data_IF_161793970752
#
_entry.id   IF_161793970752
#
_cell.length_a   1.000
_cell.length_b   1.000
_cell.length_c   1.000
_cell.angle_alpha   90.00
_cell.angle_beta   90.00
_cell.angle_gamma   90.00
#
_symmetry.space_group_name_H-M   'P 1'
#
loop_
_entity.id
_entity.type
_entity.pdbx_description
1 polymer ?
#
# COMPACT_ATOMS: atom_id res chain seq x y z
N UNK A 1 5.42 -17.99 -18.73
CA UNK A 1 5.12 -16.48 -18.59
C UNK A 1 4.38 -15.94 -19.55
N UNK A 2 3.18 -15.13 -19.78
CA UNK A 2 2.62 -14.83 -20.72
C UNK A 2 3.02 -12.89 -20.54
N UNK A 3 2.97 -12.42 -21.83
CA UNK A 3 3.22 -10.99 -21.77
C UNK A 3 1.65 -10.41 -21.85
N UNK A 4 1.26 -9.91 -21.01
CA UNK A 4 0.55 -9.03 -21.11
C UNK A 4 -1.13 -8.40 -22.10
N UNK A 5 -0.54 -8.93 -23.14
CA UNK A 5 -1.02 -8.29 -24.39
C UNK A 5 -1.95 -9.52 -24.59
N UNK A 6 -2.07 -10.65 -24.70
CA UNK A 6 -3.15 -11.67 -24.39
C UNK A 6 -4.11 -12.14 -23.34
N UNK A 7 -3.93 -11.04 -22.17
CA UNK A 7 -4.97 -11.66 -21.40
C UNK A 7 -6.09 -10.94 -21.40
N UNK A 8 -7.34 -10.96 -21.35
CA UNK A 8 -8.79 -10.54 -21.09
C UNK A 8 -9.02 -10.35 -20.18
N UNK A 9 -9.86 -9.48 -19.89
CA UNK A 9 -10.67 -9.25 -18.67
C UNK A 9 -12.31 -9.65 -19.12
N UNK A 10 -12.52 -10.40 -18.12
CA UNK A 10 -13.88 -10.45 -18.05
C UNK A 10 -14.36 -9.77 -16.85
N UNK A 11 -15.32 -9.01 -18.04
CA UNK A 11 -15.58 -7.16 -16.81
C UNK A 11 -16.70 -7.97 -16.50
N UNK A 12 -17.94 -8.94 -16.97
CA UNK A 12 -18.51 -9.77 -15.39
C UNK A 12 -18.34 -10.34 -14.07
N UNK A 13 -16.60 -10.44 -14.27
CA UNK A 13 -16.53 -11.50 -13.30
C UNK A 13 -15.10 -10.42 -12.54
N UNK A 14 -14.83 -10.05 -13.49
CA UNK A 14 -13.28 -9.08 -13.24
C UNK A 14 -12.30 -10.15 -13.54
N UNK A 15 -12.01 -11.50 -13.49
CA UNK A 15 -11.44 -12.55 -14.30
C UNK A 15 -10.49 -12.21 -15.33
N UNK A 16 -9.27 -12.53 -15.30
CA UNK A 16 -8.24 -13.04 -16.16
C UNK A 16 -8.22 -14.12 -16.60
N UNK A 17 -8.75 -14.27 -18.36
CA UNK A 17 -8.72 -14.87 -19.29
C UNK A 17 -7.65 -15.26 -19.84
N UNK A 18 -7.30 -16.13 -20.18
CA UNK A 18 -6.14 -16.55 -21.62
C UNK A 18 -6.81 -17.48 -22.42
N UNK A 19 -7.21 -17.77 -23.83
CA UNK A 19 -7.62 -18.82 -24.62
C UNK A 19 -8.77 -19.02 -24.32
N UNK A 20 -9.89 -18.32 -23.39
CA UNK A 20 -10.74 -18.55 -23.32
C UNK A 20 -11.18 -19.06 -21.79
N UNK A 21 -10.13 -19.75 -21.06
CA UNK A 21 -10.19 -20.18 -20.03
C UNK A 21 -9.31 -19.39 -18.66
N UNK A 22 -10.02 -18.92 -17.74
CA UNK A 22 -9.53 -18.27 -16.46
C UNK A 22 -7.81 -18.84 -16.42
N UNK A 23 -7.44 -17.65 -16.63
CA UNK A 23 -5.90 -18.01 -16.71
C UNK A 23 -5.18 -18.14 -14.82
N UNK A 24 -4.55 -18.76 -15.11
CA UNK A 24 -3.43 -19.05 -14.23
C UNK A 24 -1.78 -19.20 -14.25
N UNK A 25 -0.98 -18.26 -13.69
CA UNK A 25 0.45 -18.04 -13.67
C UNK A 25 0.56 -16.32 -12.98
N UNK A 26 1.89 -16.12 -13.61
CA UNK A 26 2.09 -14.99 -13.15
C UNK A 26 2.12 -13.96 -14.43
N UNK A 27 1.54 -12.76 -14.60
CA UNK A 27 1.76 -11.84 -15.54
C UNK A 27 2.42 -10.86 -15.34
N UNK A 28 3.33 -10.23 -16.13
CA UNK A 28 4.89 -9.96 -15.77
C UNK A 28 4.76 -8.66 -16.95
N UNK A 29 5.12 -7.54 -16.57
CA UNK A 29 5.47 -6.33 -17.70
C UNK A 29 6.54 -5.75 -17.26
N UNK A 30 6.89 -4.87 -18.32
CA UNK A 30 8.59 -4.31 -17.97
C UNK A 30 8.25 -3.28 -18.47
N UNK A 31 9.18 -2.37 -17.81
CA UNK A 31 9.61 -0.82 -18.01
C UNK A 31 10.10 -0.49 -19.08
N UNK A 32 10.11 1.09 -20.17
CA UNK A 32 10.77 1.24 -20.88
C UNK A 32 12.40 0.85 -20.89
N UNK A 33 12.98 0.68 -20.33
CA UNK A 33 14.17 0.20 -19.69
C UNK A 33 14.49 -1.22 -19.61
N UNK A 34 13.29 -1.68 -20.32
CA UNK A 34 13.70 -3.84 -19.81
C UNK A 34 13.21 -4.08 -18.68
N UNK A 35 13.71 -3.41 -17.94
CA UNK A 35 13.52 -3.71 -16.13
C UNK A 35 12.30 -4.09 -15.50
N UNK A 36 12.16 -5.12 -15.08
CA UNK A 36 10.58 -5.71 -14.41
C UNK A 36 9.95 -4.43 -13.67
N UNK A 37 8.50 -3.98 -14.50
CA UNK A 37 7.90 -3.60 -13.66
C UNK A 37 6.81 -3.55 -12.62
N UNK A 38 6.20 -5.29 -12.92
CA UNK A 38 4.99 -5.98 -12.08
C UNK A 38 5.27 -6.88 -12.26
N UNK A 39 5.44 -7.91 -11.20
CA UNK A 39 4.89 -9.62 -11.46
C UNK A 39 3.37 -9.20 -10.40
N UNK A 40 1.98 -10.16 -11.19
CA UNK A 40 1.38 -9.87 -10.98
C UNK A 40 0.67 -11.54 -10.85
N UNK A 41 0.56 -12.39 -9.55
CA UNK A 41 0.43 -13.55 -10.19
C UNK A 41 -1.50 -13.96 -9.59
N UNK A 42 -1.72 -14.75 -10.93
CA UNK A 42 -3.55 -15.33 -10.96
C UNK A 42 -3.77 -16.89 -10.54
N UNK A 43 -4.62 -17.20 -10.23
CA UNK A 43 -5.08 -18.81 -10.06
C UNK A 43 -6.59 -18.12 -10.24
N UNK A 44 -6.89 -19.38 -11.09
CA UNK A 44 -8.72 -19.56 -12.02
C UNK A 44 -8.91 -18.30 -11.94
N UNK A 45 -8.25 -17.22 -12.43
CA UNK A 45 -8.55 -15.42 -13.51
C UNK A 45 -8.48 -14.88 -12.13
N UNK A 46 -8.35 -15.22 -10.66
CA UNK A 46 -8.07 -14.44 -9.62
C UNK A 46 -6.98 -14.10 -9.54
N UNK A 47 -6.32 -12.96 -8.82
CA UNK A 47 -5.07 -12.70 -8.07
C UNK A 47 -4.97 -13.52 -7.19
N UNK A 48 -3.62 -14.42 -7.01
CA UNK A 48 -3.60 -15.28 -5.54
C UNK A 48 -1.85 -15.56 -5.62
N UNK A 49 -1.19 -15.28 -4.56
CA UNK A 49 -0.18 -15.14 -4.08
C UNK A 49 0.61 -13.15 -4.00
N UNK A 50 1.19 -12.84 -3.89
CA UNK A 50 2.24 -12.04 -3.96
C UNK A 50 2.35 -11.23 -4.78
N UNK A 51 1.58 -9.77 -5.37
CA UNK A 51 2.14 -8.94 -6.23
C UNK A 51 2.92 -7.84 -5.62
N UNK A 52 3.91 -7.50 -6.77
CA UNK A 52 5.05 -6.91 -6.56
C UNK A 52 4.87 -5.96 -8.04
N UNK A 53 5.23 -4.63 -7.32
CA UNK A 53 5.42 -3.40 -8.37
C UNK A 53 6.71 -3.32 -8.13
N UNK A 54 7.92 -2.68 -9.02
CA UNK A 54 9.24 -2.18 -8.89
C UNK A 54 9.11 -0.51 -9.76
N UNK A 55 9.73 0.20 -9.38
CA UNK A 55 10.19 1.45 -9.65
C UNK A 55 11.31 1.17 -11.10
N UNK A 56 11.50 2.05 -11.99
CA UNK A 56 12.17 2.09 -12.88
C UNK A 56 13.42 1.71 -13.05
N UNK A 57 13.56 2.11 -11.55
CA UNK A 57 15.19 1.42 -11.41
C UNK A 57 15.71 0.29 -10.37
N UNK A 58 14.33 -0.51 -10.75
CA UNK A 58 14.57 -2.18 -9.69
C UNK A 58 13.89 -2.24 -8.64
N UNK A 59 14.27 -0.99 -8.11
CA UNK A 59 13.92 -0.94 -6.39
C UNK A 59 11.85 -1.45 -6.36
N UNK A 60 12.24 -1.97 -5.27
CA UNK A 60 10.62 -3.18 -5.15
C UNK A 60 9.87 -1.67 -4.60
N UNK A 61 8.65 -1.32 -5.18
CA UNK A 61 7.92 -0.11 -4.91
C UNK A 61 6.76 -0.40 -4.26
N UNK A 62 6.28 -2.04 -4.37
CA UNK A 62 5.02 -2.51 -3.62
C UNK A 62 4.93 -3.31 -3.62
N UNK A 63 4.64 -4.48 -2.54
CA UNK A 63 4.36 -5.45 -2.31
C UNK A 63 2.76 -6.00 -1.40
N UNK A 64 2.11 -6.67 -2.29
CA UNK A 64 0.90 -7.60 -1.51
C UNK A 64 0.49 -8.52 -1.57
N UNK A 65 -0.14 -8.78 -0.82
CA UNK A 65 -0.72 -10.61 -0.82
C UNK A 65 -2.20 -10.93 -0.95
N UNK A 66 -2.48 -11.98 -1.80
CA UNK A 66 -3.78 -11.72 -2.76
C UNK A 66 -3.77 -13.46 -2.44
N UNK A 67 -5.78 -13.70 -1.84
CA UNK A 67 -5.86 -15.21 -1.96
C UNK A 67 -7.32 -15.10 -2.56
N UNK A 68 -7.30 -15.38 -3.86
CA UNK A 68 -8.43 -15.40 -4.58
C UNK A 68 -9.31 -13.72 -4.67
N UNK A 69 -8.39 -12.95 -5.23
CA UNK A 69 -8.47 -11.81 -5.34
C UNK A 69 -8.98 -10.84 -3.94
N UNK A 70 -8.31 -11.41 -3.15
CA UNK A 70 -8.76 -10.61 -1.87
C UNK A 70 -7.61 -10.24 -1.63
N UNK A 71 -7.31 -9.09 -0.52
CA UNK A 71 -6.75 -8.56 -0.35
C UNK A 71 -5.82 -8.90 1.44
N UNK A 72 -5.25 -9.79 1.31
CA UNK A 72 -4.76 -10.33 3.33
C UNK A 72 -3.31 -10.16 3.57
N UNK A 73 -3.12 -9.92 4.89
CA UNK A 73 -1.79 -9.89 5.12
C UNK A 73 -1.11 -8.48 5.17
N UNK A 74 0.29 -8.41 5.16
CA UNK A 74 0.75 -6.88 5.24
C UNK A 74 0.74 -6.36 3.44
N UNK A 75 0.46 -5.20 3.60
CA UNK A 75 0.93 -4.62 2.24
C UNK A 75 1.93 -3.53 2.72
N UNK A 76 2.91 -3.44 1.65
CA UNK A 76 4.50 -2.42 1.97
C UNK A 76 4.49 -1.76 1.22
N UNK A 77 5.17 -0.71 1.03
CA UNK A 77 5.53 0.19 -0.02
C UNK A 77 6.87 0.58 0.49
N UNK A 78 7.55 1.09 -0.50
CA UNK A 78 8.76 1.41 -0.70
C UNK A 78 9.06 2.64 -1.55
N UNK A 79 9.77 4.08 -1.12
CA UNK A 79 10.41 5.08 -2.14
C UNK A 79 11.24 4.36 -2.93
N UNK A 80 11.54 5.00 -3.94
CA UNK A 80 12.36 4.90 -5.18
C UNK A 80 14.04 4.90 -4.66
N UNK A 81 14.63 5.22 -3.32
CA UNK A 81 15.45 5.12 -2.89
C UNK A 81 15.82 4.07 -2.22
N UNK A 82 14.58 3.07 -2.39
CA UNK A 82 14.74 1.89 -1.34
C UNK A 82 14.10 1.96 0.38
N UNK A 83 14.10 3.34 0.43
CA UNK A 83 13.30 3.11 1.91
C UNK A 83 12.37 2.43 2.35
N UNK A 84 11.51 2.37 3.33
CA UNK A 84 10.42 2.00 3.49
C UNK A 84 9.00 3.24 3.68
N UNK A 85 8.34 2.91 2.94
CA UNK A 85 6.92 4.21 2.95
C UNK A 85 6.15 4.41 3.47
N UNK A 86 5.65 3.06 3.13
CA UNK A 86 4.44 2.14 4.18
C UNK A 86 3.98 0.88 4.83
N UNK A 87 3.84 0.58 5.98
CA UNK A 87 3.44 -0.71 6.26
C UNK A 87 1.76 -0.62 7.10
N UNK A 88 0.97 -1.72 6.22
CA UNK A 88 -0.42 -1.76 6.14
C UNK A 88 -0.89 -3.19 6.49
N UNK A 89 -1.53 -3.59 7.38
CA UNK A 89 -2.30 -4.92 7.02
C UNK A 89 -3.65 -5.00 6.87
N UNK A 90 -4.19 -5.74 6.03
CA UNK A 90 -5.65 -6.48 5.35
C UNK A 90 -5.86 -7.48 5.76
N UNK A 91 -7.22 -7.54 6.07
CA UNK A 91 -7.63 -9.09 6.36
C UNK A 91 -9.30 -8.35 5.31
N UNK A 92 -9.63 -9.33 4.16
CA UNK A 92 -10.39 -9.22 3.24
C UNK A 92 -10.48 -8.07 2.76
N UNK A 93 -9.53 -7.36 2.31
CA UNK A 93 -9.41 -6.16 1.56
C UNK A 93 -9.77 -5.05 2.30
N UNK A 94 -9.85 -4.44 4.25
CA UNK A 94 -10.16 -3.31 5.06
C UNK A 94 -8.79 -3.90 5.72
N UNK A 95 -8.36 -2.32 5.86
CA UNK A 95 -7.36 -1.72 6.72
C UNK A 95 -7.79 -2.46 8.02
N UNK A 96 -6.50 -3.64 9.18
CA UNK A 96 -6.62 -3.79 10.60
C UNK A 96 -5.21 -2.98 10.78
N UNK A 97 -5.31 -3.15 12.51
CA UNK A 97 -4.45 -2.44 13.32
C UNK A 97 -3.63 -1.17 12.95
N UNK A 98 -2.37 -1.20 13.17
CA UNK A 98 -1.63 -0.40 13.54
C UNK A 98 -0.48 -0.58 11.60
N UNK A 99 -0.87 0.96 11.56
CA UNK A 99 -0.57 1.07 9.80
C UNK A 99 0.49 2.55 10.46
N UNK A 100 1.42 2.30 9.35
CA UNK A 100 2.80 3.10 9.49
C UNK A 100 3.15 3.81 8.49
N UNK A 101 3.59 5.10 7.77
CA UNK A 101 4.17 5.50 6.76
C UNK A 101 5.56 6.47 7.79
N UNK A 102 6.24 6.64 6.70
CA UNK A 102 7.38 7.30 6.77
C UNK A 102 8.16 8.40 5.58
N UNK A 103 9.09 8.97 6.00
CA UNK A 103 9.46 9.70 4.89
C UNK A 103 10.35 9.20 4.50
N UNK A 104 11.04 9.72 3.26
CA UNK A 104 12.12 8.78 2.45
C UNK A 104 13.41 8.95 3.23
N UNK A 105 13.78 9.75 4.35
CA UNK A 105 14.94 9.58 5.17
C UNK A 105 14.74 8.68 6.23
N UNK A 106 13.89 7.84 6.35
CA UNK A 106 12.98 6.75 7.04
C UNK A 106 12.61 7.60 8.28
N UNK A 107 12.35 8.51 8.44
CA UNK A 107 12.03 9.13 9.95
C UNK A 107 10.44 8.48 9.78
N UNK A 108 9.91 8.44 10.93
CA UNK A 108 8.27 8.10 11.47
C UNK A 108 7.65 9.37 10.79
N UNK A 109 6.17 9.36 9.59
CA UNK A 109 5.38 10.05 8.79
C UNK A 109 4.73 10.22 10.04
N UNK A 110 3.26 8.69 9.68
CA UNK A 110 2.37 9.11 10.18
C UNK A 110 2.23 7.68 11.08
N UNK A 111 1.37 7.44 11.60
CA UNK A 111 1.21 6.17 12.57
C UNK A 111 -0.30 6.23 12.63
N UNK A 112 -1.44 5.51 11.90
CA UNK A 112 -2.41 5.15 11.96
C UNK A 112 -2.74 3.76 13.10
N UNK A 113 -4.49 4.16 13.19
CA UNK A 113 -5.22 2.42 13.90
C UNK A 113 -6.08 2.19 12.95
N UNK A 114 -6.40 0.85 12.55
CA UNK A 114 -7.28 1.08 11.65
C UNK A 114 -8.72 -0.34 12.24
N UNK A 115 -9.62 -0.60 12.23
CA UNK A 115 -10.06 -1.63 12.01
C UNK A 115 -11.73 -1.50 11.30
N UNK A 116 -11.37 -2.69 10.66
CA UNK A 116 -12.65 -2.73 9.04
C UNK A 116 -12.17 -2.08 8.67
N UNK A 117 -11.25 -1.10 8.09
CA UNK A 117 -10.98 -0.13 7.02
C UNK A 117 -11.47 1.12 7.94
N UNK A 118 -11.72 1.51 9.26
CA UNK A 118 -12.24 2.87 9.68
C UNK A 118 -11.18 3.16 10.47
N UNK A 119 -10.35 4.40 10.57
CA UNK A 119 -9.55 4.65 11.38
C UNK A 119 -10.21 4.54 13.11
N UNK A 120 -9.40 4.30 14.06
CA UNK A 120 -10.00 4.19 15.33
C UNK A 120 -9.12 4.21 16.74
N UNK A 121 -8.81 4.55 17.47
CA UNK A 121 -7.91 4.83 18.59
C UNK A 121 -6.63 5.85 17.98
N UNK A 122 -5.76 5.70 18.79
CA UNK A 122 -4.95 6.67 18.69
C UNK A 122 -4.09 7.09 17.28
N UNK A 123 -4.30 7.96 16.62
CA UNK A 123 -3.14 8.84 15.40
C UNK A 123 -2.29 9.52 15.98
N UNK A 124 -1.17 9.60 14.74
CA UNK A 124 -0.07 10.56 15.18
C UNK A 124 0.17 10.87 13.81
N UNK A 125 0.84 11.92 14.15
CA UNK A 125 1.77 12.41 12.58
C UNK A 125 2.80 13.70 13.17
N UNK A 126 4.22 13.17 12.56
CA UNK A 126 5.78 13.73 12.85
C UNK A 126 5.74 14.65 12.04
N UNK A 127 6.52 15.61 11.96
CA UNK A 127 7.14 16.22 10.73
C UNK A 127 9.06 16.03 10.90
N UNK A 128 9.64 16.00 9.77
CA UNK A 128 10.48 15.51 9.31
C UNK A 128 11.54 15.27 10.63
N UNK A 129 11.31 16.71 11.15
CA UNK A 129 12.13 17.02 12.34
C UNK A 129 11.95 16.39 13.80
N UNK A 130 10.97 15.24 13.64
CA UNK A 130 10.18 14.48 14.62
C UNK A 130 9.81 15.54 15.45
N UNK A 131 8.94 15.73 15.26
CA UNK A 131 8.44 17.01 15.95
C UNK A 131 6.81 16.55 15.69
N UNK A 132 6.28 16.28 16.56
CA UNK A 132 4.61 15.78 16.66
C UNK A 132 3.87 17.43 16.07
N UNK A 133 2.84 17.06 14.68
CA UNK A 133 1.93 18.10 14.52
C UNK A 133 0.46 17.36 14.46
N UNK A 134 0.27 16.16 14.86
CA UNK A 134 -0.79 15.42 14.80
C UNK A 134 -0.82 14.25 16.26
N UNK A 135 -1.54 14.63 17.15
CA UNK A 135 -2.00 13.67 17.93
C UNK A 135 -3.50 13.70 18.91
N UNK A 136 -3.95 12.71 17.99
CA UNK A 136 -5.67 12.68 18.39
C UNK A 136 -6.02 11.04 18.37
N UNK A 137 -7.49 11.25 18.85
CA UNK A 137 -7.97 9.61 19.20
C UNK A 137 -9.18 9.65 18.66
N UNK A 138 -9.36 8.60 17.91
CA UNK A 138 -11.11 8.34 17.52
C UNK A 138 -11.66 7.52 18.13
N UNK A 139 -12.73 7.70 19.04
CA UNK A 139 -13.59 7.27 19.65
C UNK A 139 -15.41 7.71 19.16
N UNK A 140 -15.70 5.97 18.67
CA UNK A 140 -17.82 6.48 18.11
C UNK A 140 -17.48 7.25 17.26
N UNK A 141 -16.53 7.50 16.20
CA UNK A 141 -16.14 8.54 15.29
C UNK A 141 -16.17 9.95 15.55
N UNK A 142 -15.99 10.16 16.79
CA UNK A 142 -15.27 11.72 17.49
C UNK A 142 -13.70 11.76 17.52
N UNK A 143 -13.43 12.65 17.27
CA UNK A 143 -12.02 12.97 17.59
C UNK A 143 -11.58 13.50 18.09
N UNK A 144 -10.79 13.56 19.19
CA UNK A 144 -9.99 13.74 20.70
C UNK A 144 -8.84 14.45 20.25
N UNK A 145 -8.31 15.40 20.65
CA UNK A 145 -6.96 15.42 21.06
C UNK A 145 -6.50 16.85 19.72
N UNK A 146 -4.50 17.01 19.52
CA UNK A 146 -4.53 17.86 18.40
C UNK A 146 -4.47 17.09 16.96
N UNK A 147 -5.37 17.84 16.15
CA UNK A 147 -5.28 17.71 14.95
C UNK A 147 -4.18 19.09 14.15
N UNK A 148 -3.64 18.77 13.63
CA UNK A 148 -2.72 19.91 12.66
C UNK A 148 -2.05 21.01 13.45
N UNK A 149 -1.38 20.86 14.34
CA UNK A 149 -0.85 21.75 15.20
C UNK A 149 0.30 22.59 14.10
N UNK A 150 0.18 23.81 13.94
CA UNK A 150 0.87 24.51 13.61
C UNK A 150 2.48 24.98 13.78
N UNK A 151 3.75 25.08 13.27
CA UNK A 151 5.15 25.18 13.82
C UNK A 151 5.16 26.39 14.66
N UNK A 152 5.68 26.46 15.64
CA UNK A 152 5.67 27.61 16.14
C UNK A 152 6.62 28.46 15.90
N UNK A 153 6.36 29.46 15.22
CA UNK A 153 7.31 30.27 15.17
C UNK A 153 7.92 31.27 16.19
N UNK A 154 9.76 31.24 16.78
CA UNK A 154 9.99 32.26 17.63
C UNK A 154 10.07 33.87 16.63
N UNK A 155 8.97 34.57 17.74
CA UNK A 155 9.42 35.82 16.60
C UNK A 155 10.62 36.59 18.36
N UNK A 156 11.40 36.91 16.59
CA UNK A 156 12.84 37.47 17.14
C UNK A 156 12.28 38.85 17.52
N UNK A 157 12.50 39.17 19.25
CA UNK A 157 12.50 40.80 19.36
C UNK A 157 13.46 41.01 19.22
#
# INVERSE_FOLDING_TARGET
MVQDAQIVIDTSHGLRIYQGVPFTGEIQSRHPNGQLASADPFKAGRRDGKLRLYFPNGVLGYEATFKNGIREGWTKTWWDNGSRRSLTMFADDLEQGVAWQWYAGGEKFKRYNFKNGQPVGLQKGWRPNGKLFSNFEIKGGRTYGLNNAMACFTIKS
#
